data_IF_615949031389
#
_entry.id   IF_615949031389
#
_cell.length_a   1.000
_cell.length_b   1.000
_cell.length_c   1.000
_cell.angle_alpha   90.00
_cell.angle_beta   90.00
_cell.angle_gamma   90.00
#
_symmetry.space_group_name_H-M   'P 1'
#
loop_
_entity.id
_entity.type
_entity.pdbx_description
1 polymer ?
#
# COMPACT_ATOMS: atom_id res chain seq x y z
N UNK A 1 9.04 15.23 3.23
CA UNK A 1 9.34 13.82 2.79
C UNK A 1 7.68 13.17 4.14
N UNK A 2 7.10 12.61 3.54
CA UNK A 2 5.54 12.14 4.22
C UNK A 2 6.48 10.59 4.53
N UNK A 3 5.65 10.13 5.33
CA UNK A 3 6.03 8.93 6.13
C UNK A 3 5.64 7.88 5.23
N UNK A 4 4.28 8.02 4.93
CA UNK A 4 3.91 7.27 4.15
C UNK A 4 4.50 6.37 3.19
N UNK A 5 5.61 6.97 2.84
CA UNK A 5 6.70 6.38 1.58
C UNK A 5 7.50 5.29 2.50
N UNK A 6 7.93 5.42 3.89
CA UNK A 6 8.61 4.47 4.51
C UNK A 6 7.45 3.45 4.63
N UNK A 7 5.94 3.48 4.94
CA UNK A 7 5.30 2.41 4.93
C UNK A 7 5.37 1.51 4.15
N UNK A 8 4.83 2.09 3.02
CA UNK A 8 4.64 1.26 1.73
C UNK A 8 5.13 0.62 0.69
N UNK A 9 5.77 -0.30 0.70
CA UNK A 9 6.48 -0.94 -0.26
C UNK A 9 5.57 -1.25 -1.86
N UNK A 10 5.44 -0.30 -2.62
CA UNK A 10 5.42 0.21 -4.11
C UNK A 10 5.31 -1.51 -4.69
N UNK A 11 4.26 -1.62 -5.48
CA UNK A 11 3.76 -2.88 -6.32
C UNK A 11 3.37 -4.08 -5.09
N UNK A 12 3.53 -3.84 -3.91
CA UNK A 12 3.51 -5.54 -2.39
C UNK A 12 2.88 -4.89 -1.90
N UNK A 13 2.98 -3.30 -1.30
CA UNK A 13 1.37 -3.57 0.23
C UNK A 13 0.94 -2.16 -0.30
N UNK A 14 0.97 -1.34 -1.18
CA UNK A 14 0.22 -0.57 -1.99
C UNK A 14 1.11 -0.07 -3.06
N UNK A 15 0.41 1.27 -3.98
CA UNK A 15 1.09 1.40 -5.64
C UNK A 15 1.45 3.23 -4.79
N UNK A 16 2.96 3.40 -5.07
CA UNK A 16 3.44 4.98 -4.92
C UNK A 16 3.33 5.40 -6.26
N UNK A 17 2.71 6.85 -5.98
CA UNK A 17 2.44 7.42 -6.77
C UNK A 17 3.34 9.08 -7.02
N UNK A 18 3.69 9.43 -8.14
CA UNK A 18 4.57 10.55 -8.01
C UNK A 18 3.31 11.85 -7.87
N UNK A 19 4.02 13.07 -6.86
CA UNK A 19 2.92 14.13 -6.80
C UNK A 19 2.75 14.80 -8.19
N UNK A 20 1.71 15.02 -8.67
CA UNK A 20 1.28 15.77 -9.78
C UNK A 20 0.85 15.31 -11.25
N UNK A 21 0.91 13.66 -10.63
CA UNK A 21 0.73 12.69 -12.05
C UNK A 21 -0.84 12.23 -11.52
N UNK A 22 -1.96 12.93 -12.17
CA UNK A 22 -3.02 13.00 -11.48
C UNK A 22 -3.73 11.63 -13.07
N UNK A 23 -2.63 12.09 -14.33
CA UNK A 23 -3.27 11.20 -15.18
C UNK A 23 -3.25 9.91 -15.04
N UNK A 24 -1.71 9.49 -14.42
CA UNK A 24 -1.01 8.65 -14.43
C UNK A 24 -2.15 7.81 -13.06
N UNK A 25 -2.54 8.82 -12.70
CA UNK A 25 -3.04 8.35 -11.18
C UNK A 25 -4.65 7.32 -11.20
N UNK A 26 -5.28 7.66 -12.59
CA UNK A 26 -6.52 7.54 -13.02
C UNK A 26 -6.70 6.55 -13.67
N UNK A 27 -6.40 7.27 -14.63
CA UNK A 27 -5.66 6.04 -16.15
C UNK A 27 -5.37 4.07 -15.38
N UNK A 28 -4.11 4.56 -14.93
CA UNK A 28 -3.12 3.39 -15.27
C UNK A 28 -3.39 2.51 -13.97
N UNK A 29 -3.49 2.85 -12.73
CA UNK A 29 -3.27 2.91 -11.42
C UNK A 29 -4.36 2.43 -10.62
N UNK A 30 -5.29 3.24 -10.73
CA UNK A 30 -6.93 2.78 -10.23
C UNK A 30 -8.05 2.10 -11.19
N UNK A 31 -7.41 2.10 -12.35
CA UNK A 31 -8.02 1.03 -13.96
C UNK A 31 -7.40 -0.17 -13.53
N UNK A 32 -6.01 -0.37 -13.24
CA UNK A 32 -5.56 -1.58 -12.61
C UNK A 32 -6.26 -2.21 -11.36
N UNK A 33 -6.36 -1.76 -10.78
CA UNK A 33 -7.14 -2.05 -9.38
C UNK A 33 -8.42 -2.40 -9.39
N UNK A 34 -9.17 -1.54 -10.28
CA UNK A 34 -10.06 -1.91 -10.39
C UNK A 34 -10.91 -3.39 -11.63
N UNK A 35 -9.63 -3.31 -12.24
CA UNK A 35 -10.00 -4.24 -13.29
C UNK A 35 -9.14 -5.96 -12.90
N UNK A 36 -7.93 -5.87 -12.08
CA UNK A 36 -8.15 -6.93 -11.34
C UNK A 36 -7.96 -6.85 -9.77
N UNK A 37 -9.20 -7.70 -9.60
CA UNK A 37 -9.55 -8.15 -8.20
C UNK A 37 -8.64 -9.10 -7.35
N UNK A 38 -7.92 -9.79 -8.07
CA UNK A 38 -6.88 -10.80 -7.63
C UNK A 38 -5.89 -9.94 -7.29
N UNK A 39 -5.35 -9.02 -7.67
CA UNK A 39 -3.88 -8.49 -7.19
C UNK A 39 -4.61 -7.21 -6.56
N UNK A 40 -5.66 -6.44 -5.91
CA UNK A 40 -6.25 -5.99 -5.30
C UNK A 40 -6.39 -6.24 -3.69
N UNK A 41 -6.94 -7.67 -4.34
CA UNK A 41 -7.04 -8.62 -2.55
C UNK A 41 -5.50 -9.00 -2.51
N UNK A 42 -4.58 -9.40 -3.22
CA UNK A 42 -3.10 -9.39 -2.85
C UNK A 42 -2.47 -8.70 -1.92
N UNK A 43 -2.54 -7.46 -2.93
CA UNK A 43 -1.94 -6.18 -1.81
C UNK A 43 -2.87 -5.80 -0.94
N UNK A 44 -3.52 -5.59 -0.78
CA UNK A 44 -4.92 -5.32 0.66
C UNK A 44 -3.87 -6.22 1.59
N UNK A 45 -4.28 -7.65 1.57
CA UNK A 45 -3.51 -8.97 2.51
C UNK A 45 -2.06 -8.61 3.10
N UNK A 46 -1.06 -8.53 1.62
CA UNK A 46 0.08 -8.04 2.32
C UNK A 46 0.30 -6.89 3.03
N UNK A 47 -0.35 -5.77 2.77
CA UNK A 47 -0.47 -4.83 3.25
C UNK A 47 -1.02 -4.90 5.53
N UNK A 48 -2.09 -5.43 5.20
CA UNK A 48 -2.46 -5.64 6.36
C UNK A 48 -1.61 -6.73 7.00
N UNK A 49 -1.58 -7.83 6.68
CA UNK A 49 -0.24 -8.55 7.17
C UNK A 49 1.29 -8.00 7.86
N UNK A 50 1.86 -6.90 7.03
CA UNK A 50 2.86 -5.97 7.67
C UNK A 50 2.62 -4.90 8.29
N UNK A 51 1.42 -3.85 8.25
CA UNK A 51 1.17 -3.69 9.73
C UNK A 51 0.64 -4.25 11.09
N UNK A 52 0.56 -5.43 10.58
CA UNK A 52 -0.22 -6.27 12.10
C UNK A 52 1.28 -6.67 12.84
N UNK A 53 2.33 -6.85 11.82
CA UNK A 53 3.33 -7.54 12.49
C UNK A 53 4.30 -6.28 12.85
N UNK A 54 4.39 -4.96 12.51
CA UNK A 54 5.34 -3.84 12.74
C UNK A 54 4.29 -2.77 13.97
N UNK A 55 3.46 -2.95 13.80
CA UNK A 55 2.48 -1.90 14.35
C UNK A 55 1.51 -1.79 15.55
N UNK A 56 1.30 -3.41 15.93
CA UNK A 56 0.75 -4.05 16.82
C UNK A 56 0.70 -3.23 18.17
N UNK A 57 0.15 -3.53 19.52
CA UNK A 57 0.24 -2.92 20.67
C UNK A 57 1.17 -4.06 21.50
N UNK A 58 0.61 -5.21 20.94
CA UNK A 58 2.00 -6.04 21.59
C UNK A 58 3.34 -5.83 21.02
N UNK A 59 3.51 -5.67 20.05
CA UNK A 59 4.86 -5.68 19.42
C UNK A 59 5.25 -4.16 19.87
N UNK A 60 4.65 -3.03 20.02
CA UNK A 60 4.66 -1.46 21.32
C UNK A 60 5.30 -1.62 22.17
N UNK A 61 4.27 -2.75 23.10
CA UNK A 61 4.21 -3.35 24.60
C UNK A 61 6.17 -3.99 24.71
N UNK A 62 6.54 -4.83 23.61
CA UNK A 62 7.92 -5.43 24.02
C UNK A 62 9.04 -4.50 23.53
N UNK A 63 9.19 -3.12 23.10
CA UNK A 63 9.91 -2.31 22.65
C UNK A 63 10.50 -1.59 24.44
#
# INVERSE_FOLDING_TARGET
>A
MSGNVELVRDGDTGLILEPGDVRGFAADQLQLLISDPSLRRSVARRACEQIASKFSLETSAKR
#
